data_IF_097831752521
#
_entry.id   IF_097831752521
#
_cell.length_a   1.000
_cell.length_b   1.000
_cell.length_c   1.000
_cell.angle_alpha   90.00
_cell.angle_beta   90.00
_cell.angle_gamma   90.00
#
_symmetry.space_group_name_H-M   'P 1'
#
loop_
_entity.id
_entity.type
_entity.pdbx_description
1 polymer ?
#
# COMPACT_ATOMS: atom_id res chain seq x y z
N UNK A 1 -20.58 -5.70 4.56
CA UNK A 1 -19.38 -5.57 4.38
C UNK A 1 -18.81 -4.43 4.94
N UNK A 2 -19.56 -3.31 5.63
CA UNK A 2 -18.73 -2.30 6.39
C UNK A 2 -18.32 -3.02 7.76
N UNK A 3 -18.81 -3.69 8.36
CA UNK A 3 -18.54 -4.18 9.87
C UNK A 3 -17.59 -5.26 9.56
N UNK A 4 -17.11 -5.98 8.40
CA UNK A 4 -15.89 -7.04 8.56
C UNK A 4 -14.72 -6.17 8.05
N UNK A 5 -14.91 -4.66 7.14
CA UNK A 5 -13.85 -4.07 7.07
C UNK A 5 -13.34 -3.30 8.25
N UNK A 6 -14.30 -2.63 9.10
CA UNK A 6 -13.94 -2.32 10.65
C UNK A 6 -13.17 -3.49 11.24
N UNK A 7 -14.02 -4.66 11.18
CA UNK A 7 -13.38 -6.14 12.11
C UNK A 7 -11.39 -6.06 11.46
N UNK A 8 -11.80 -6.09 10.32
CA UNK A 8 -9.97 -6.22 9.95
C UNK A 8 -9.37 -5.06 10.17
N UNK A 9 -9.41 -3.84 9.97
CA UNK A 9 -9.04 -2.45 10.94
C UNK A 9 -8.58 -2.94 12.23
N UNK A 10 -9.37 -2.86 12.70
CA UNK A 10 -9.67 -3.00 14.34
C UNK A 10 -8.48 -4.54 14.52
N UNK A 11 -8.57 -5.57 13.95
CA UNK A 11 -7.39 -6.56 14.04
C UNK A 11 -6.00 -5.96 13.74
N UNK A 12 -5.72 -5.55 12.97
CA UNK A 12 -4.59 -4.67 12.61
C UNK A 12 -4.12 -4.11 13.42
N UNK A 13 -4.73 -3.36 13.64
CA UNK A 13 -4.76 -1.78 14.72
C UNK A 13 -4.15 -2.59 15.91
N UNK A 14 -5.24 -3.03 16.77
CA UNK A 14 -4.95 -4.12 17.74
C UNK A 14 -4.11 -4.98 17.74
N UNK A 15 -3.33 -5.38 17.08
CA UNK A 15 -2.32 -6.77 16.29
C UNK A 15 -1.73 -7.42 17.86
N UNK A 16 -0.70 -6.25 18.75
CA UNK A 16 0.18 -6.49 19.80
C UNK A 16 -0.67 -7.18 21.03
N UNK A 17 -2.02 -6.97 21.16
CA UNK A 17 -3.08 -7.10 21.84
C UNK A 17 -4.04 -8.65 21.54
N UNK A 18 -4.53 -8.35 20.76
CA UNK A 18 -5.08 -9.81 19.75
C UNK A 18 -4.48 -11.06 19.99
N UNK A 19 -3.33 -10.76 19.34
CA UNK A 19 -2.38 -11.93 18.87
C UNK A 19 -1.87 -12.82 20.38
N UNK A 20 -1.62 -13.73 20.29
CA UNK A 20 -1.14 -14.90 21.42
C UNK A 20 0.28 -14.33 21.87
N UNK A 21 0.78 -14.41 20.55
CA UNK A 21 2.51 -14.37 20.65
C UNK A 21 2.92 -13.65 19.67
N UNK A 22 4.23 -12.94 19.81
CA UNK A 22 4.71 -11.65 19.00
C UNK A 22 5.92 -12.78 17.46
N UNK A 23 5.33 -12.94 16.93
CA UNK A 23 5.94 -13.43 15.59
C UNK A 23 7.28 -12.67 15.21
N UNK A 24 7.23 -11.90 15.55
CA UNK A 24 8.67 -10.81 15.17
C UNK A 24 9.67 -10.94 16.52
N UNK A 25 9.19 -11.64 17.57
CA UNK A 25 10.57 -11.97 18.85
C UNK A 25 10.73 -13.47 18.54
N UNK A 26 12.08 -13.58 18.15
CA UNK A 26 12.75 -14.76 18.08
C UNK A 26 13.54 -15.56 19.46
N UNK A 27 12.72 -14.82 20.69
CA UNK A 27 13.06 -15.60 22.02
C UNK A 27 11.73 -16.24 21.99
N UNK A 28 10.90 -16.10 21.24
CA UNK A 28 9.12 -16.65 21.66
C UNK A 28 9.08 -17.68 20.47
N UNK A 29 9.66 -17.49 19.22
CA UNK A 29 9.70 -18.25 18.21
C UNK A 29 10.85 -19.51 18.41
N UNK A 30 10.15 -20.55 18.49
CA UNK A 30 11.32 -22.02 18.35
C UNK A 30 10.74 -23.04 17.47
N UNK A 31 12.09 -23.19 16.00
CA UNK A 31 12.05 -23.85 15.86
C UNK A 31 11.43 -25.48 15.81
N UNK A 32 11.69 -25.57 17.16
CA UNK A 32 10.67 -27.09 17.70
C UNK A 32 9.77 -27.03 17.59
N UNK A 33 8.76 -25.79 18.01
CA UNK A 33 7.31 -26.08 17.49
C UNK A 33 6.90 -25.55 16.19
N UNK A 34 7.58 -25.71 15.37
CA UNK A 34 7.26 -26.20 13.73
C UNK A 34 6.22 -27.01 13.28
N UNK A 35 5.43 -26.83 12.38
CA UNK A 35 4.60 -27.67 12.14
C UNK A 35 3.68 -28.36 13.36
N UNK A 36 3.07 -27.54 14.44
CA UNK A 36 2.41 -28.13 15.40
C UNK A 36 0.89 -28.01 14.81
N UNK A 37 -0.13 -28.95 15.07
CA UNK A 37 -1.40 -29.07 15.33
C UNK A 37 -2.02 -28.48 15.29
N UNK A 38 -3.23 -27.50 14.45
CA UNK A 38 -4.25 -26.90 15.58
C UNK A 38 -4.72 -27.36 16.69
N UNK A 39 -4.61 -26.63 18.08
CA UNK A 39 -4.75 -26.50 19.25
C UNK A 39 -3.52 -27.30 20.23
N UNK A 40 -2.92 -27.48 19.59
CA UNK A 40 -1.39 -27.97 20.17
C UNK A 40 -0.26 -27.02 21.62
N UNK A 41 -0.15 -27.28 22.18
CA UNK A 41 0.82 -26.22 22.86
C UNK A 41 2.26 -25.95 22.31
N UNK A 42 2.49 -24.60 22.73
CA UNK A 42 3.81 -24.11 22.20
C UNK A 42 4.69 -24.53 23.17
N UNK A 43 5.71 -24.20 23.16
CA UNK A 43 6.86 -24.27 24.23
C UNK A 43 7.22 -24.04 25.14
N UNK A 44 6.85 -21.86 24.90
CA UNK A 44 6.46 -20.86 25.49
C UNK A 44 4.17 -21.23 26.28
N UNK A 45 4.14 -22.66 26.29
CA UNK A 45 3.04 -22.51 27.36
C UNK A 45 1.77 -22.33 26.29
N UNK A 46 1.71 -21.16 25.56
CA UNK A 46 0.79 -20.65 24.68
C UNK A 46 -0.01 -22.18 23.55
N UNK A 47 -1.31 -21.79 23.56
CA UNK A 47 -1.96 -22.74 23.01
C UNK A 47 -2.24 -22.21 21.26
N UNK A 48 -1.34 -22.67 20.12
CA UNK A 48 -1.30 -22.85 18.89
C UNK A 48 -3.03 -22.67 18.23
N UNK A 49 -4.00 -22.06 18.00
CA UNK A 49 -5.16 -22.13 17.75
C UNK A 49 -5.32 -22.47 16.26
N UNK A 50 -4.53 -22.39 15.05
CA UNK A 50 -4.26 -22.21 13.93
C UNK A 50 -3.15 -23.27 13.63
N UNK A 51 -2.45 -23.92 14.88
CA UNK A 51 -1.29 -24.38 14.45
C UNK A 51 0.01 -23.96 14.65
N UNK A 52 0.76 -24.19 13.72
CA UNK A 52 2.25 -23.38 13.66
C UNK A 52 2.75 -23.67 12.16
N UNK A 53 3.14 -22.10 12.17
CA UNK A 53 4.51 -22.68 10.33
C UNK A 53 5.40 -23.17 10.40
N UNK A 54 6.23 -23.48 9.30
CA UNK A 54 7.62 -24.30 9.14
C UNK A 54 8.44 -23.25 9.89
N UNK A 55 8.26 -22.14 10.63
CA UNK A 55 9.28 -21.45 11.31
C UNK A 55 8.92 -21.51 12.58
N UNK A 56 8.13 -21.95 13.18
CA UNK A 56 7.87 -22.62 14.75
C UNK A 56 6.78 -21.06 15.54
N UNK A 57 6.25 -20.25 13.93
CA UNK A 57 5.59 -19.38 14.53
C UNK A 57 4.04 -19.75 14.84
N UNK A 58 3.19 -19.03 15.32
CA UNK A 58 1.88 -19.14 15.40
C UNK A 58 1.21 -18.85 14.63
N UNK A 59 0.31 -19.21 13.61
CA UNK A 59 -0.63 -18.73 12.05
C UNK A 59 -1.43 -17.88 12.85
N UNK A 60 -2.28 -18.00 14.12
CA UNK A 60 -3.46 -17.32 14.11
C UNK A 60 -2.26 -15.26 14.32
N UNK A 61 -1.41 -15.20 14.88
CA UNK A 61 -0.21 -14.59 15.64
C UNK A 61 0.18 -14.21 14.43
N UNK A 62 0.15 -14.92 13.36
CA UNK A 62 1.04 -14.22 12.21
C UNK A 62 0.30 -13.46 11.16
N UNK A 63 -1.30 -13.90 10.78
CA UNK A 63 -1.96 -13.53 9.88
C UNK A 63 -2.52 -12.10 10.92
N UNK A 64 -2.68 -11.89 12.05
CA UNK A 64 -2.98 -11.05 12.84
C UNK A 64 -1.90 -9.86 12.27
N UNK A 65 -0.50 -9.82 12.46
CA UNK A 65 0.73 -9.20 12.45
C UNK A 65 0.71 -8.92 11.04
N UNK A 66 0.15 -9.94 9.79
CA UNK A 66 0.10 -10.33 8.44
C UNK A 66 -0.89 -8.95 8.01
N UNK A 67 -1.64 -8.78 8.50
CA UNK A 67 -2.75 -8.16 8.14
C UNK A 67 -2.15 -6.38 8.59
N UNK A 68 -1.85 -6.38 9.42
CA UNK A 68 -1.20 -4.91 9.99
C UNK A 68 -0.02 -4.65 9.21
N UNK A 69 0.90 -5.32 8.48
CA UNK A 69 1.74 -5.33 7.88
C UNK A 69 1.67 -5.25 6.45
N UNK A 70 0.52 -5.44 5.94
CA UNK A 70 -0.36 -4.98 4.28
C UNK A 70 -0.83 -4.10 4.61
N UNK A 71 -1.19 -3.49 5.26
CA UNK A 71 -2.72 -2.16 5.82
C UNK A 71 -1.60 -1.35 5.61
N UNK A 72 -0.28 -1.53 6.41
CA UNK A 72 0.65 0.07 6.74
C UNK A 72 1.22 0.14 5.23
N UNK A 73 1.93 -1.24 4.46
CA UNK A 73 2.45 -0.99 3.11
C UNK A 73 1.17 -0.44 2.44
N UNK A 74 0.36 -0.75 2.17
CA UNK A 74 -0.82 -0.28 1.48
C UNK A 74 -1.51 1.33 1.80
N UNK A 75 -1.58 1.68 2.97
CA UNK A 75 -2.17 2.58 3.00
C UNK A 75 -0.84 3.87 2.96
N UNK A 76 0.42 3.67 3.43
CA UNK A 76 1.68 4.79 3.21
C UNK A 76 1.81 4.55 1.50
N UNK A 77 1.99 3.62 1.34
CA UNK A 77 2.37 3.63 -0.48
C UNK A 77 1.29 4.70 -0.81
N UNK A 78 -0.07 4.31 -1.27
CA UNK A 78 -1.13 5.02 -1.52
C UNK A 78 -1.29 6.96 -0.60
N UNK A 79 -1.24 7.15 0.43
CA UNK A 79 -0.46 8.48 1.02
C UNK A 79 0.45 9.13 0.03
N UNK A 80 1.85 8.34 0.19
CA UNK A 80 2.93 8.56 -0.91
C UNK A 80 2.67 9.76 -2.34
N UNK A 81 2.01 8.29 -2.95
CA UNK A 81 1.69 8.52 -4.79
C UNK A 81 0.33 9.55 -4.23
N UNK A 82 -0.45 9.09 -3.57
CA UNK A 82 -1.34 10.69 -3.67
C UNK A 82 -0.77 12.01 -3.32
N UNK A 83 0.31 12.07 -2.62
CA UNK A 83 0.67 13.19 -2.64
C UNK A 83 1.66 13.75 -3.64
N UNK A 84 2.56 12.61 -4.23
CA UNK A 84 3.18 13.37 -5.40
C UNK A 84 2.29 13.26 -6.61
N UNK A 85 1.26 12.98 -7.03
CA UNK A 85 0.46 13.19 -7.71
C UNK A 85 -0.47 13.98 -7.89
N UNK A 86 -0.81 14.50 -6.24
CA UNK A 86 -1.57 15.93 -6.16
C UNK A 86 -0.78 16.96 -6.83
N UNK A 87 0.27 16.92 -6.49
CA UNK A 87 1.49 17.84 -6.54
C UNK A 87 1.45 18.41 -8.05
N UNK A 88 1.46 16.47 -8.84
CA UNK A 88 2.40 17.22 -10.06
C UNK A 88 0.95 17.19 -10.86
N UNK A 89 -0.50 17.00 -10.55
CA UNK A 89 -1.39 16.99 -11.54
C UNK A 89 -2.10 17.95 -11.24
N UNK A 90 -1.99 19.15 -10.56
CA UNK A 90 -2.44 20.29 -9.98
C UNK A 90 -1.69 21.02 -10.87
N UNK A 91 -0.41 20.65 -10.87
CA UNK A 91 1.02 21.90 -11.53
C UNK A 91 0.35 21.19 -12.95
N UNK A 92 0.31 20.36 -13.74
CA UNK A 92 0.14 20.32 -14.99
C UNK A 92 -1.54 21.07 -15.60
N UNK A 93 -2.21 20.68 -14.91
CA UNK A 93 -3.85 20.87 -15.14
C UNK A 93 -3.74 22.63 -14.75
N UNK A 94 -3.24 23.14 -14.00
CA UNK A 94 -3.42 24.67 -13.47
C UNK A 94 -2.59 25.42 -14.98
N UNK A 95 -1.34 25.22 -15.04
CA UNK A 95 -0.34 25.91 -16.05
C UNK A 95 -0.78 25.51 -17.41
N UNK A 96 -1.02 23.87 -17.12
CA UNK A 96 -1.01 23.27 -19.29
C UNK A 96 0.08 23.96 -20.21
N UNK A 97 -0.06 24.06 -21.23
CA UNK A 97 0.17 24.31 -22.42
C UNK A 97 1.64 23.24 -22.11
N UNK A 98 3.61 23.74 -22.14
CA UNK A 98 4.37 22.97 -22.52
C UNK A 98 5.14 22.43 -20.96
N UNK A 99 4.23 22.79 -19.79
CA UNK A 99 4.39 22.38 -18.63
C UNK A 99 3.51 20.69 -18.53
N UNK A 100 2.54 21.22 -19.04
CA UNK A 100 1.60 20.09 -18.88
C UNK A 100 2.20 18.75 -19.87
N UNK A 101 2.34 18.93 -20.86
CA UNK A 101 2.63 18.18 -22.03
C UNK A 101 3.82 17.18 -21.29
N UNK A 102 4.88 18.00 -20.84
CA UNK A 102 5.97 17.26 -20.42
C UNK A 102 5.91 16.82 -19.08
N UNK A 103 5.12 17.02 -18.28
CA UNK A 103 4.94 16.43 -17.02
C UNK A 103 3.89 14.97 -17.21
N UNK A 104 3.17 15.36 -17.94
CA UNK A 104 1.92 14.51 -18.36
C UNK A 104 2.62 13.21 -19.77
N UNK A 105 4.12 13.70 -20.53
CA UNK A 105 4.78 12.79 -21.02
C UNK A 105 5.66 11.56 -19.95
N UNK A 106 6.26 12.48 -18.96
CA UNK A 106 6.78 11.21 -17.59
C UNK A 106 5.61 10.41 -17.24
N UNK A 107 4.13 11.20 -17.35
CA UNK A 107 3.32 10.07 -16.37
C UNK A 107 3.30 9.07 -17.26
N UNK A 108 2.72 9.23 -18.78
CA UNK A 108 2.84 8.34 -19.86
C UNK A 108 3.78 7.15 -20.16
N UNK A 109 5.13 7.99 -19.91
CA UNK A 109 5.81 6.72 -19.78
C UNK A 109 5.86 5.65 -18.98
N UNK A 110 5.60 6.76 -17.57
CA UNK A 110 5.40 5.50 -16.43
C UNK A 110 3.96 4.55 -16.18
N UNK A 111 2.86 4.76 -16.50
CA UNK A 111 1.85 3.90 -17.47
C UNK A 111 2.11 3.20 -18.18
N UNK A 112 3.01 3.05 -19.42
CA UNK A 112 3.10 2.55 -20.12
C UNK A 112 3.91 0.96 -19.91
N UNK A 113 4.29 0.70 -18.42
CA UNK A 113 4.90 -0.20 -18.13
C UNK A 113 3.89 -1.00 -16.90
N UNK A 114 3.78 -2.51 -17.11
CA UNK A 114 3.21 -3.44 -16.69
C UNK A 114 3.49 -2.75 -14.66
N UNK A 115 2.81 -1.94 -13.87
CA UNK A 115 2.77 -1.63 -12.68
C UNK A 115 3.92 -3.06 -11.71
N UNK A 116 3.28 -4.40 -12.04
CA UNK A 116 3.91 -5.04 -11.29
C UNK A 116 5.29 -5.54 -11.52
N UNK A 117 5.57 -5.55 -12.60
CA UNK A 117 6.71 -5.50 -13.37
C UNK A 117 8.00 -4.00 -13.06
N UNK A 118 7.54 -3.08 -12.57
CA UNK A 118 8.27 -1.83 -12.25
C UNK A 118 8.66 -1.91 -11.03
N UNK A 119 7.38 -2.32 -9.71
CA UNK A 119 7.74 -2.74 -8.57
C UNK A 119 8.88 -3.92 -8.25
N UNK A 120 8.69 -4.84 -9.02
CA UNK A 120 9.88 -6.41 -9.25
C UNK A 120 10.76 -5.70 -9.27
N UNK A 121 11.03 -4.53 -10.37
CA UNK A 121 12.62 -4.38 -10.79
C UNK A 121 12.87 -2.78 -9.67
N UNK A 122 12.38 -2.47 -9.27
CA UNK A 122 12.38 -1.94 -8.07
C UNK A 122 13.19 -2.25 -6.92
N UNK A 123 12.34 -3.13 -6.65
CA UNK A 123 12.60 -4.12 -5.46
C UNK A 123 14.15 -5.22 -5.51
N UNK A 124 14.27 -5.57 -7.26
CA UNK A 124 15.83 -6.03 -7.32
C UNK A 124 16.40 -4.74 -6.76
N UNK A 125 16.65 -3.82 -7.17
CA UNK A 125 17.48 -2.70 -7.17
C UNK A 125 17.80 -2.16 -5.58
N UNK A 126 16.52 -2.18 -4.95
CA UNK A 126 16.46 -1.35 -3.23
C UNK A 126 16.49 -2.82 -2.39
N UNK A 127 16.42 -3.96 -2.32
CA UNK A 127 16.38 -4.77 -1.91
C UNK A 127 15.39 -5.40 -1.07
N UNK A 128 14.92 -6.39 -0.42
CA UNK A 128 13.94 -6.46 0.99
C UNK A 128 13.52 -5.86 1.99
N UNK A 129 12.48 -5.00 2.10
CA UNK A 129 12.03 -4.41 3.38
C UNK A 129 10.98 -3.67 3.16
N UNK A 130 10.08 -3.27 4.26
CA UNK A 130 9.06 -2.78 4.31
C UNK A 130 8.83 -1.40 3.87
N UNK A 131 9.70 -0.49 4.30
CA UNK A 131 10.10 0.79 3.77
C UNK A 131 10.38 0.80 2.24
N UNK A 132 11.14 -0.42 1.25
CA UNK A 132 11.35 -0.75 0.07
C UNK A 132 10.11 -0.54 -0.54
N UNK A 133 8.98 -1.56 -0.38
CA UNK A 133 7.96 -2.19 -0.82
C UNK A 133 7.07 -1.11 -0.97
N UNK A 134 7.10 0.02 0.34
CA UNK A 134 6.20 1.62 0.48
C UNK A 134 6.41 2.10 -0.49
N UNK A 135 8.61 2.61 -0.97
CA UNK A 135 8.74 3.31 -1.83
C UNK A 135 8.49 2.90 -3.05
N UNK A 136 8.43 1.51 -3.61
CA UNK A 136 8.13 0.45 -4.63
C UNK A 136 6.89 1.08 -5.26
N UNK A 137 6.24 0.89 -4.41
CA UNK A 137 4.67 0.87 -4.56
C UNK A 137 4.31 2.17 -4.58
N UNK A 138 5.12 2.90 -4.25
CA UNK A 138 4.49 5.15 -3.95
C UNK A 138 4.62 4.56 -5.61
N UNK A 139 6.25 4.57 -5.68
CA UNK A 139 6.86 5.05 -7.33
C UNK A 139 6.13 4.52 -8.48
N UNK A 140 4.72 3.55 -8.37
CA UNK A 140 4.14 2.59 -9.22
C UNK A 140 2.92 3.53 -9.39
N UNK A 141 2.36 3.96 -8.06
CA UNK A 141 0.77 4.64 -8.25
C UNK A 141 1.03 6.32 -8.64
N UNK A 142 1.42 7.04 -8.36
CA UNK A 142 1.63 8.39 -8.37
C UNK A 142 1.62 8.96 -9.38
N UNK A 143 1.73 8.14 -10.91
CA UNK A 143 1.04 8.68 -12.15
C UNK A 143 -0.01 8.08 -12.49
N UNK A 144 -1.07 7.20 -11.96
CA UNK A 144 -2.81 7.45 -11.66
C UNK A 144 -3.03 8.42 -11.28
N UNK A 145 -2.94 9.02 -10.19
CA UNK A 145 -3.37 10.41 -9.08
C UNK A 145 -2.84 11.19 -9.98
N UNK A 146 -1.57 11.72 -10.82
CA UNK A 146 -1.31 12.63 -11.24
C UNK A 146 -2.11 12.82 -12.56
N UNK A 147 -2.56 11.66 -13.41
CA UNK A 147 -3.53 11.98 -14.20
C UNK A 147 -4.76 12.39 -14.10
N UNK A 148 -5.35 11.76 -12.88
CA UNK A 148 -6.89 11.95 -12.30
C UNK A 148 -6.69 13.53 -11.90
N UNK A 149 -5.96 14.11 -10.85
CA UNK A 149 -6.15 15.70 -10.72
C UNK A 149 -5.74 15.93 -11.41
N UNK A 150 -4.90 15.86 -12.29
CA UNK A 150 -5.01 16.85 -13.98
C UNK A 150 -6.35 17.50 -14.27
N UNK A 151 -6.93 16.02 -14.97
CA UNK A 151 -8.14 15.93 -15.41
C UNK A 151 -9.24 16.99 -14.15
N UNK A 152 -9.46 16.79 -12.99
CA UNK A 152 -9.97 17.65 -12.18
C UNK A 152 -9.74 18.89 -12.17
N UNK A 153 -8.52 19.14 -12.02
CA UNK A 153 -7.63 20.90 -12.32
C UNK A 153 -8.24 21.33 -13.71
N UNK A 154 -7.99 20.76 -14.57
CA UNK A 154 -8.53 21.35 -15.47
C UNK A 154 -9.97 21.73 -15.73
N UNK A 155 -10.99 20.76 -15.68
CA UNK A 155 -12.15 21.34 -15.56
C UNK A 155 -12.64 22.72 -14.18
N UNK A 156 -12.13 22.34 -13.19
CA UNK A 156 -11.75 23.34 -12.00
C UNK A 156 -11.63 24.67 -12.52
N UNK A 157 -10.41 24.56 -12.84
CA UNK A 157 -9.61 25.95 -13.61
C UNK A 157 -10.35 26.87 -14.65
N UNK A 158 -11.04 25.88 -15.70
CA UNK A 158 -11.97 26.77 -16.15
C UNK A 158 -13.56 27.41 -15.56
N UNK A 159 -13.77 27.07 -14.53
CA UNK A 159 -14.75 27.89 -13.81
C UNK A 159 -14.64 29.53 -13.50
N UNK A 160 -16.16 30.35 -13.76
CA UNK A 160 -16.23 31.36 -13.72
C UNK A 160 -15.28 32.14 -12.14
N UNK A 161 -15.27 31.24 -11.46
CA UNK A 161 -14.86 32.23 -9.90
C UNK A 161 -13.19 31.69 -9.49
N UNK A 162 -12.72 31.02 -10.61
CA UNK A 162 -11.19 30.86 -10.74
C UNK A 162 -10.87 32.23 -11.24
N UNK A 163 -11.60 32.46 -12.75
CA UNK A 163 -11.00 33.42 -13.83
C UNK A 163 -11.23 35.03 -12.93
N UNK A 164 -12.69 34.97 -12.27
CA UNK A 164 -12.14 36.16 -11.33
C UNK A 164 -11.20 36.42 -10.43
N UNK A 165 -11.19 35.05 -9.68
CA UNK A 165 -10.02 35.22 -8.55
C UNK A 165 -8.59 35.92 -9.27
N UNK A 166 -8.35 35.35 -10.70
CA UNK A 166 -7.12 35.67 -11.26
C UNK A 166 -7.67 37.33 -11.58
N UNK A 167 -8.63 37.87 -12.50
CA UNK A 167 -9.01 39.11 -12.69
C UNK A 167 -8.83 39.85 -11.58
N UNK A 168 -8.98 39.52 -10.11
CA UNK A 168 -8.78 40.25 -8.76
C UNK A 168 -7.18 40.41 -9.24
N UNK A 169 -6.42 39.99 -9.30
CA UNK A 169 -4.92 39.97 -9.10
C UNK A 169 -4.45 38.71 -8.30
N UNK A 170 -4.85 37.68 -7.78
CA UNK A 170 -4.80 36.58 -6.48
C UNK A 170 -3.52 36.13 -7.89
N UNK A 171 -2.70 35.67 -6.58
CA UNK A 171 -1.19 34.83 -6.78
C UNK A 171 -1.79 33.28 -7.23
N UNK A 172 -0.84 32.70 -7.96
CA UNK A 172 -0.95 31.56 -8.85
C UNK A 172 -1.22 30.44 -7.69
N UNK A 173 -0.22 30.83 -6.77
CA UNK A 173 -0.17 29.40 -5.36
C UNK A 173 -1.54 29.94 -4.45
N UNK A 174 -1.85 31.17 -4.49
CA UNK A 174 -3.09 30.99 -3.26
C UNK A 174 -4.27 30.71 -4.53
N UNK A 175 -4.37 30.85 -6.11
CA UNK A 175 -5.44 30.15 -6.47
C UNK A 175 -5.35 28.82 -6.34
N UNK A 176 -4.19 28.08 -6.54
CA UNK A 176 -4.26 26.72 -6.58
C UNK A 176 -4.36 25.99 -5.38
N UNK A 177 -4.00 26.64 -4.31
CA UNK A 177 -4.23 26.09 -2.53
C UNK A 177 -5.79 26.33 -1.93
N UNK A 178 -6.74 27.45 -2.15
CA UNK A 178 -7.37 27.67 -1.50
C UNK A 178 -8.69 27.64 -2.59
N UNK A 179 -8.35 27.51 -4.19
CA UNK A 179 -9.51 27.28 -4.67
C UNK A 179 -9.61 26.07 -5.64
N UNK A 180 -8.42 25.78 -6.11
CA UNK A 180 -7.93 24.66 -7.14
C UNK A 180 -8.05 23.23 -6.57
N UNK A 181 -7.05 23.24 -5.60
CA UNK A 181 -7.30 22.33 -4.21
C UNK A 181 -8.13 21.59 -3.39
N UNK A 182 -9.05 22.38 -3.24
CA UNK A 182 -9.77 21.72 -2.16
C UNK A 182 -11.32 21.23 -3.36
N UNK A 183 -11.19 21.80 -4.47
CA UNK A 183 -12.50 21.42 -5.57
C UNK A 183 -11.73 19.89 -6.53
N UNK A 184 -10.53 20.10 -5.83
CA UNK A 184 -10.26 18.50 -7.39
C UNK A 184 -9.92 17.64 -6.27
N UNK A 185 -10.23 17.79 -4.67
CA UNK A 185 -10.11 16.00 -3.79
C UNK A 185 -11.20 15.12 -4.20
N UNK A 186 -12.45 15.21 -4.58
CA UNK A 186 -13.86 14.43 -4.66
C UNK A 186 -13.33 13.56 -5.01
N UNK A 187 -13.04 13.15 -6.22
CA UNK A 187 -12.36 11.99 -6.90
C UNK A 187 -11.28 11.49 -6.85
N UNK A 188 -10.80 11.97 -5.72
CA UNK A 188 -9.14 11.54 -5.25
C UNK A 188 -9.63 10.62 -3.81
N UNK A 189 -10.59 10.65 -3.47
CA UNK A 189 -11.05 10.14 -1.93
C UNK A 189 -11.35 8.23 -2.58
N UNK A 190 -12.63 8.19 -3.72
CA UNK A 190 -12.93 7.56 -4.35
C UNK A 190 -11.75 6.91 -4.98
N UNK A 191 -10.66 7.18 -5.50
CA UNK A 191 -9.80 6.57 -6.22
C UNK A 191 -8.36 6.37 -5.17
N UNK A 192 -8.13 7.11 -3.90
CA UNK A 192 -7.40 6.57 -2.67
C UNK A 192 -8.17 5.25 -2.61
N UNK A 193 -9.20 5.04 -2.19
CA UNK A 193 -9.41 3.61 -1.63
C UNK A 193 -8.85 2.23 -2.70
N UNK A 194 -9.44 2.47 -4.07
CA UNK A 194 -8.86 2.03 -5.00
C UNK A 194 -7.60 1.58 -5.33
N UNK A 195 -7.08 2.50 -5.34
CA UNK A 195 -5.22 2.35 -5.30
C UNK A 195 -4.67 1.67 -3.70
N UNK A 196 -5.76 2.04 -2.69
CA UNK A 196 -5.23 1.09 -1.55
C UNK A 196 -5.13 -0.45 -1.64
N UNK A 197 -6.80 -0.63 -2.27
CA UNK A 197 -6.92 -2.13 -2.23
C UNK A 197 -6.05 -3.12 -3.36
N UNK A 198 -5.36 -1.93 -5.05
CA UNK A 198 -4.48 -2.40 -5.19
C UNK A 198 -3.02 -3.04 -4.99
N UNK A 199 -2.62 -1.79 -4.21
CA UNK A 199 -0.86 -1.89 -3.50
C UNK A 199 -1.73 -2.78 -2.15
N UNK A 200 -2.44 -3.58 -1.62
CA UNK A 200 -2.68 -5.08 -0.73
C UNK A 200 -2.60 -6.34 -1.69
N UNK A 201 -3.16 -5.89 -3.15
CA UNK A 201 -2.58 -7.15 -4.09
C UNK A 201 -1.58 -7.12 -4.81
N UNK A 202 -0.74 -6.04 -4.97
CA UNK A 202 0.52 -5.92 -5.68
C UNK A 202 1.65 -6.68 -4.83
N UNK A 203 1.25 -6.16 -3.32
CA UNK A 203 2.33 -6.31 -2.18
C UNK A 203 2.37 -7.74 -1.80
N UNK A 204 0.95 -8.08 -1.59
CA UNK A 204 0.77 -9.93 -1.74
C UNK A 204 1.14 -10.26 -2.21
N UNK A 205 1.05 -10.61 -3.84
CA UNK A 205 1.75 -10.50 -4.97
C UNK A 205 3.65 -10.77 -5.09
N UNK A 206 3.70 -9.51 -4.72
CA UNK A 206 5.65 -9.39 -4.80
C UNK A 206 6.26 -10.33 -3.53
N UNK A 207 5.59 -10.59 -2.20
CA UNK A 207 5.83 -11.14 -0.71
C UNK A 207 5.14 -12.42 -1.06
N UNK A 208 4.46 -13.05 -2.15
CA UNK A 208 4.21 -14.46 -2.42
C UNK A 208 5.07 -14.83 -3.13
N UNK A 209 6.22 -14.59 -3.91
CA UNK A 209 7.08 -14.10 -4.85
C UNK A 209 8.45 -13.89 -4.14
N UNK A 210 8.38 -13.83 -3.07
CA UNK A 210 9.60 -13.97 -2.18
C UNK A 210 10.57 -12.54 -2.09
N UNK A 211 9.84 -11.88 -3.04
CA UNK A 211 10.72 -10.50 -3.18
C UNK A 211 10.54 -9.57 -2.51
N UNK A 212 9.38 -9.35 -1.61
CA UNK A 212 8.08 -8.45 -0.75
C UNK A 212 8.84 -8.02 0.10
N UNK A 213 8.43 -8.32 1.54
CA UNK A 213 8.25 -8.59 2.50
C UNK A 213 9.55 -9.34 3.32
N UNK A 214 10.29 -9.06 3.99
CA UNK A 214 11.74 -9.89 4.90
C UNK A 214 11.03 -11.23 5.03
N UNK A 215 11.43 -12.81 5.05
CA UNK A 215 10.98 -14.01 5.57
C UNK A 215 10.41 -13.55 6.98
N UNK A 216 11.87 -12.54 8.02
CA UNK A 216 11.11 -12.38 9.10
C UNK A 216 9.80 -11.78 9.33
N UNK A 217 9.43 -11.13 9.04
CA UNK A 217 8.16 -10.13 8.96
C UNK A 217 7.11 -10.76 8.16
N UNK A 218 5.72 -11.16 9.22
CA UNK A 218 4.76 -11.62 8.62
C UNK A 218 3.97 -11.08 7.91
N UNK A 219 3.78 -10.93 6.39
CA UNK A 219 2.24 -10.33 5.50
C UNK A 219 1.97 -11.58 5.06
N UNK A 220 0.60 -10.76 4.46
CA UNK A 220 -0.52 -12.02 4.00
C UNK A 220 0.09 -12.40 2.88
N UNK A 221 0.62 -12.03 1.63
CA UNK A 221 1.57 -12.59 0.72
C UNK A 221 2.67 -13.62 1.20
N UNK A 222 3.37 -13.74 1.65
CA UNK A 222 4.20 -14.27 2.74
C UNK A 222 3.60 -15.75 3.20
N UNK A 223 2.16 -15.73 3.78
CA UNK A 223 1.77 -16.57 4.70
C UNK A 223 0.72 -17.66 3.50
N UNK A 224 0.42 -16.60 2.38
CA UNK A 224 -0.26 -17.58 1.23
C UNK A 224 1.16 -18.42 0.43
N UNK A 225 2.37 -18.00 0.34
CA UNK A 225 3.24 -18.70 -0.33
C UNK A 225 3.75 -19.87 0.63
N UNK A 226 3.98 -19.60 2.31
CA UNK A 226 4.02 -20.85 3.13
C UNK A 226 2.78 -22.08 2.78
N UNK A 227 1.70 -21.50 3.08
CA UNK A 227 0.86 -22.21 3.04
C UNK A 227 0.59 -23.25 1.87
N UNK A 228 0.82 -22.27 0.53
CA UNK A 228 1.07 -23.25 -1.10
C UNK A 228 2.13 -23.87 -0.74
N UNK A 229 3.56 -23.92 -0.34
CA UNK A 229 4.48 -24.64 -0.29
C UNK A 229 4.64 -25.55 0.88
N UNK A 230 3.76 -25.87 1.77
CA UNK A 230 3.03 -26.35 2.58
C UNK A 230 2.40 -27.63 1.72
N UNK A 231 1.36 -27.34 1.05
CA UNK A 231 0.27 -28.26 0.43
C UNK A 231 0.88 -28.88 -0.99
N UNK A 232 1.72 -28.47 -1.55
CA UNK A 232 2.58 -29.52 -2.70
C UNK A 232 3.83 -29.97 -1.89
N UNK A 233 4.34 -29.88 -0.41
CA UNK A 233 5.47 -30.89 -0.22
C UNK A 233 4.58 -31.92 0.59
N UNK A 234 3.05 -32.00 0.58
CA UNK A 234 2.35 -33.09 0.85
C UNK A 234 2.17 -33.61 2.74
N UNK A 235 3.16 -32.75 3.14
CA UNK A 235 3.43 -32.44 4.64
C UNK A 235 1.85 -32.65 5.59
#
# INVERSE_FOLDING_TARGET
SLGLLFLIIFCALFASILAPTNPYDLKVVSILDSRLSPGDKMLNGTVAWLGTDGAGRDVLSAIIFGLRTSLVVAVSSAIIALIVGLFVGLIAGFYGGKIDAFLMRVVDIQLSFPAILVALVLLALLGKGIDKVIIALAIVQWAIYARTVRAAAIVERNKEYIQAASCLGLSNALIIWKHLLPNSISPLIVLATLQTAHSISIEATLSFLGVGVPITEPSLGSLISNGFDFILSGA
#
